data_IF_421355411453
#
_entry.id   IF_421355411453
#
_cell.length_a   1.000
_cell.length_b   1.000
_cell.length_c   1.000
_cell.angle_alpha   90.00
_cell.angle_beta   90.00
_cell.angle_gamma   90.00
#
_symmetry.space_group_name_H-M   'P 1'
#
loop_
_entity.id
_entity.type
_entity.pdbx_description
1 polymer ?
#
# COMPACT_ATOMS: atom_id res chain seq x y z
N UNK A 1 1.11 7.73 -18.00
CA UNK A 1 0.17 8.70 -17.16
C UNK A 1 -0.78 9.39 -17.95
N UNK A 2 -2.34 9.37 -17.69
CA UNK A 2 -2.90 10.35 -18.44
C UNK A 2 -3.99 11.23 -17.02
N UNK A 3 -4.50 12.46 -17.36
CA UNK A 3 -5.62 12.88 -16.76
C UNK A 3 -6.47 12.20 -17.05
N UNK A 4 -7.86 12.04 -16.10
CA UNK A 4 -9.25 11.62 -16.17
C UNK A 4 -10.13 12.43 -17.04
N UNK A 5 -10.75 12.12 -17.99
CA UNK A 5 -11.85 12.80 -18.55
C UNK A 5 -12.63 13.63 -17.49
N UNK A 6 -13.45 14.92 -17.44
CA UNK A 6 -14.54 15.20 -16.48
C UNK A 6 -15.66 14.29 -16.01
N UNK A 7 -15.76 13.12 -17.05
CA UNK A 7 -16.76 12.33 -16.50
C UNK A 7 -16.23 10.83 -15.24
N UNK A 8 -14.75 10.47 -15.96
CA UNK A 8 -14.42 9.31 -15.56
C UNK A 8 -13.62 9.53 -14.10
N UNK A 9 -14.20 8.27 -13.31
CA UNK A 9 -14.66 8.39 -11.93
C UNK A 9 -12.78 7.03 -11.66
N UNK A 10 -12.39 7.10 -10.64
CA UNK A 10 -11.28 6.03 -10.55
C UNK A 10 -11.85 4.81 -10.39
N UNK A 11 -12.99 3.96 -10.70
CA UNK A 11 -13.42 2.81 -11.22
C UNK A 11 -13.54 2.44 -12.58
N UNK A 12 -13.02 3.63 -13.42
CA UNK A 12 -13.48 3.51 -14.75
C UNK A 12 -12.50 3.37 -15.39
N UNK A 13 -11.54 3.30 -14.79
CA UNK A 13 -10.11 3.07 -15.80
C UNK A 13 -10.04 2.12 -16.87
N UNK A 14 -9.33 2.58 -18.17
CA UNK A 14 -9.34 1.39 -19.26
C UNK A 14 -8.77 -0.43 -18.72
N UNK A 15 -8.80 -0.52 -19.75
CA UNK A 15 -8.18 -1.91 -19.62
C UNK A 15 -6.89 -2.10 -19.23
N UNK A 16 -6.12 -2.37 -18.81
CA UNK A 16 -4.52 -2.42 -18.35
C UNK A 16 -4.14 -0.34 -17.65
N UNK A 17 -5.19 -0.39 -17.24
CA UNK A 17 -4.84 1.36 -16.31
C UNK A 17 -5.15 1.04 -14.83
N UNK A 18 -4.74 1.35 -14.21
CA UNK A 18 -4.50 1.92 -12.57
C UNK A 18 -4.47 2.98 -12.05
N UNK A 19 -5.62 3.57 -11.14
CA UNK A 19 -5.45 4.62 -10.73
C UNK A 19 -4.70 4.61 -9.54
N UNK A 20 -3.91 5.94 -9.68
CA UNK A 20 -3.00 6.11 -8.70
C UNK A 20 -3.39 7.82 -7.99
N UNK A 21 -3.87 7.84 -7.04
CA UNK A 21 -3.86 8.99 -6.45
C UNK A 21 -3.25 9.60 -5.83
N UNK A 22 -3.02 11.35 -5.74
CA UNK A 22 -1.82 11.71 -5.14
C UNK A 22 -1.46 11.54 -4.22
N UNK A 23 -2.26 11.12 -2.74
CA UNK A 23 -2.31 10.70 -1.58
C UNK A 23 -1.52 9.83 -1.54
N UNK A 24 -1.26 8.72 -2.42
CA UNK A 24 -0.59 7.80 -2.52
C UNK A 24 1.25 8.06 -2.32
N UNK A 25 1.79 9.46 -3.37
CA UNK A 25 2.52 10.01 -3.05
C UNK A 25 3.22 10.31 -2.24
N UNK A 26 2.36 11.01 -1.41
CA UNK A 26 2.15 11.22 0.19
C UNK A 26 2.38 10.46 1.00
N UNK A 27 1.80 9.47 0.60
CA UNK A 27 1.84 7.96 1.32
C UNK A 27 3.37 7.48 1.04
N UNK A 28 4.29 7.79 0.13
CA UNK A 28 5.71 7.36 0.04
C UNK A 28 6.21 6.53 -1.62
N UNK A 29 4.69 6.62 -2.22
CA UNK A 29 4.82 5.90 -3.57
C UNK A 29 5.61 6.77 -4.46
N UNK A 30 7.03 6.07 -4.77
CA UNK A 30 7.60 6.39 -6.13
C UNK A 30 7.86 6.00 -7.57
N UNK A 31 6.27 5.31 -8.11
CA UNK A 31 5.91 5.10 -9.52
C UNK A 31 6.18 3.59 -9.47
N UNK A 32 6.25 2.50 -8.88
CA UNK A 32 6.13 1.42 -9.36
C UNK A 32 5.28 0.55 -7.86
N UNK A 33 5.13 0.24 -8.06
CA UNK A 33 3.82 -1.11 -7.09
C UNK A 33 4.75 -1.78 -6.61
N UNK A 34 4.66 -1.67 -5.17
CA UNK A 34 5.15 -2.58 -4.05
C UNK A 34 5.17 -4.23 -4.37
N UNK A 35 6.12 -4.73 -4.29
CA UNK A 35 5.55 -6.37 -4.51
C UNK A 35 4.72 -7.56 -3.24
N UNK A 36 4.83 -6.48 -2.44
CA UNK A 36 4.09 -6.69 -1.61
C UNK A 36 2.38 -6.53 -1.64
N UNK A 37 2.44 -5.13 -2.21
CA UNK A 37 1.04 -5.07 -2.75
C UNK A 37 0.64 -5.65 -3.58
N UNK A 38 1.34 -6.05 -4.49
CA UNK A 38 1.63 -6.61 -5.94
C UNK A 38 0.57 -8.20 -5.48
N UNK A 39 1.43 -8.61 -4.70
CA UNK A 39 1.14 -10.43 -3.89
C UNK A 39 -0.30 -9.89 -3.12
N UNK A 40 -0.58 -9.32 -2.46
CA UNK A 40 -2.10 -9.19 -1.75
C UNK A 40 -2.57 -8.67 -2.44
N UNK A 41 -2.82 -7.82 -3.40
CA UNK A 41 -4.01 -7.59 -4.82
C UNK A 41 -3.83 -8.62 -5.34
N UNK A 42 -2.48 -9.44 -5.85
CA UNK A 42 -3.02 -10.80 -6.80
C UNK A 42 -4.10 -11.72 -5.44
N UNK A 43 -3.34 -11.97 -4.65
CA UNK A 43 -4.35 -13.33 -3.77
C UNK A 43 -5.76 -12.47 -3.55
N UNK A 44 -6.25 -11.50 -3.06
CA UNK A 44 -7.72 -11.30 -2.76
C UNK A 44 -8.41 -10.56 -4.05
N UNK A 45 -7.45 -10.73 -5.32
CA UNK A 45 -8.30 -10.57 -6.47
C UNK A 45 -8.97 -8.77 -6.53
N UNK A 46 -8.16 -8.16 -6.05
CA UNK A 46 -8.62 -6.34 -5.69
C UNK A 46 -7.46 -5.44 -6.59
N UNK A 47 -8.27 -4.65 -7.73
CA UNK A 47 -6.92 -3.52 -8.01
C UNK A 47 -6.57 -3.29 -6.71
N UNK A 48 -4.96 -2.69 -6.97
CA UNK A 48 -4.37 -2.12 -6.14
C UNK A 48 -4.70 -0.75 -5.65
N UNK A 49 -5.79 0.17 -6.57
CA UNK A 49 -6.37 1.27 -6.34
C UNK A 49 -7.30 1.72 -5.30
N UNK A 50 -8.04 0.21 -4.90
CA UNK A 50 -8.71 -0.30 -3.60
C UNK A 50 -8.80 0.24 -2.75
N UNK A 51 -6.81 -0.11 -2.79
CA UNK A 51 -6.52 0.27 -1.00
C UNK A 51 -6.30 1.92 -0.45
N UNK A 52 -6.78 2.13 0.49
CA UNK A 52 -6.45 3.30 1.31
C UNK A 52 -4.90 3.42 1.11
N UNK A 53 -4.71 4.90 1.06
CA UNK A 53 -3.29 5.56 0.89
C UNK A 53 -2.86 5.34 2.41
N UNK A 54 -3.26 4.66 3.84
CA UNK A 54 -2.46 4.47 5.06
C UNK A 54 -2.70 3.00 5.06
N UNK A 55 -3.39 2.19 3.83
CA UNK A 55 -3.15 0.26 3.97
C UNK A 55 -1.73 0.52 2.70
N UNK A 56 -1.55 1.42 1.69
CA UNK A 56 -0.37 1.69 0.86
C UNK A 56 0.69 1.77 1.70
N UNK A 57 0.65 2.89 2.59
CA UNK A 57 1.85 3.24 3.83
C UNK A 57 1.97 2.26 4.44
N UNK A 58 1.26 1.54 4.95
CA UNK A 58 1.39 0.48 5.91
C UNK A 58 2.15 -0.85 5.42
N UNK A 59 1.88 -1.13 4.15
CA UNK A 59 2.18 -2.43 3.54
C UNK A 59 3.49 -2.47 3.04
N UNK A 60 3.66 -0.91 2.58
CA UNK A 60 5.16 -0.29 2.02
C UNK A 60 6.16 -0.50 3.14
N UNK A 61 5.67 -0.09 4.73
CA UNK A 61 6.37 0.40 5.57
C UNK A 61 6.93 -1.79 6.01
N UNK A 62 5.60 -2.12 5.87
CA UNK A 62 5.82 -3.53 6.55
C UNK A 62 7.06 -4.33 5.63
N UNK A 63 7.31 -4.04 4.34
CA UNK A 63 7.98 -4.75 2.77
C UNK A 63 9.39 -3.71 3.39
N UNK A 64 9.23 -2.54 3.90
CA UNK A 64 11.07 -1.79 4.33
C UNK A 64 11.06 -2.67 4.93
N UNK A 65 10.41 -2.74 6.41
CA UNK A 65 11.04 -3.21 7.70
C UNK A 65 11.24 -4.56 7.17
N UNK A 66 11.30 -5.36 6.78
CA UNK A 66 11.47 -7.00 5.94
C UNK A 66 12.85 -7.07 5.81
N UNK A 67 12.68 -5.85 4.17
CA UNK A 67 13.88 -6.02 3.61
C UNK A 67 15.37 -5.31 4.89
N UNK A 68 14.84 -4.64 5.43
CA UNK A 68 16.35 -3.66 5.83
C UNK A 68 16.50 -5.23 7.66
N UNK A 69 15.54 -6.04 7.49
CA UNK A 69 16.25 -7.29 8.39
C UNK A 69 16.35 -8.08 8.18
N UNK A 70 16.41 -8.40 6.99
CA UNK A 70 16.38 -9.95 5.87
C UNK A 70 15.44 -10.90 6.01
N UNK A 71 14.21 -10.24 6.36
CA UNK A 71 13.11 -10.96 6.04
C UNK A 71 12.46 -10.62 4.46
N UNK A 72 11.57 -12.11 4.53
CA UNK A 72 10.83 -12.08 3.15
C UNK A 72 9.38 -12.00 3.59
N UNK A 73 8.71 -10.82 3.49
CA UNK A 73 7.05 -10.27 3.84
C UNK A 73 6.32 -10.37 2.97
N UNK A 74 5.59 -12.13 3.08
CA UNK A 74 4.63 -12.35 1.91
C UNK A 74 3.23 -11.62 2.52
N UNK A 75 2.24 -12.76 1.22
CA UNK A 75 0.73 -12.71 2.30
C UNK A 75 0.66 -13.31 3.34
N UNK A 76 0.68 -14.33 3.39
CA UNK A 76 1.25 -15.16 5.09
C UNK A 76 1.23 -14.34 6.01
N UNK A 77 2.31 -13.77 6.09
CA UNK A 77 2.62 -12.68 7.33
C UNK A 77 1.63 -11.78 7.31
N UNK A 78 1.21 -11.25 6.54
CA UNK A 78 0.07 -10.29 6.12
C UNK A 78 -1.32 -10.69 6.99
N UNK A 79 -1.59 -11.78 6.59
CA UNK A 79 -2.66 -12.20 6.67
C UNK A 79 -2.67 -13.00 8.44
N UNK A 80 -1.65 -13.49 8.81
CA UNK A 80 -1.59 -13.79 10.42
C UNK A 80 -1.59 -12.22 11.26
N UNK A 81 -1.06 -11.30 10.88
CA UNK A 81 -0.94 -9.99 11.88
C UNK A 81 -2.00 -8.78 11.17
N UNK A 82 -2.50 -8.63 10.63
CA UNK A 82 -4.00 -8.24 9.56
C UNK A 82 -4.76 -8.66 9.04
N UNK A 83 -5.91 -7.88 8.98
CA UNK A 83 -7.38 -8.25 7.73
C UNK A 83 -7.47 -7.13 6.96
N UNK A 84 -7.47 -7.58 5.90
CA UNK A 84 -8.38 -6.55 4.72
C UNK A 84 -9.86 -5.77 5.40
N UNK A 85 -10.86 -4.75 5.58
CA UNK A 85 -11.78 -4.49 5.84
C UNK A 85 -12.23 -3.45 4.58
N UNK A 86 -13.97 -3.58 4.24
CA UNK A 86 -14.29 -2.34 3.67
C UNK A 86 -14.38 -1.13 4.50
N UNK A 87 -13.86 -0.22 3.72
CA UNK A 87 -13.32 1.14 4.19
C UNK A 87 -15.32 1.74 4.23
N UNK A 88 -15.93 1.90 5.40
CA UNK A 88 -17.18 2.70 5.61
C UNK A 88 -17.27 3.72 4.87
N UNK A 89 -18.64 3.52 4.00
CA UNK A 89 -19.12 5.18 3.70
C UNK A 89 -18.31 5.15 2.22
N UNK A 90 -17.62 4.82 1.69
CA UNK A 90 -16.54 4.48 0.83
C UNK A 90 -16.63 3.09 -0.01
N UNK A 91 -17.76 3.09 -0.96
CA UNK A 91 -17.88 1.29 -1.37
C UNK A 91 -16.24 1.11 -2.57
N UNK A 92 -16.14 0.18 -2.29
CA UNK A 92 -15.53 -0.20 -3.40
C UNK A 92 -13.53 0.05 -2.67
N UNK A 93 -13.84 -0.04 -1.68
CA UNK A 93 -11.79 0.80 -0.76
C UNK A 93 -12.13 0.00 0.49
N UNK A 94 -10.77 -0.75 0.74
CA UNK A 94 -9.85 -1.35 1.75
C UNK A 94 -9.52 -0.69 2.60
N UNK A 95 -9.45 -0.97 3.38
CA UNK A 95 -8.47 -0.68 4.56
C UNK A 95 -7.63 -1.66 5.27
N UNK A 96 -6.43 -1.97 5.98
CA UNK A 96 -6.23 -2.66 6.30
C UNK A 96 -6.06 -2.74 7.74
N UNK A 97 -6.44 -3.55 8.83
CA UNK A 97 -6.59 -3.02 10.24
C UNK A 97 -5.57 -4.49 11.14
N UNK A 98 -4.95 -4.42 11.47
CA UNK A 98 -4.15 -5.05 12.41
C UNK A 98 -5.14 -6.03 13.26
N UNK A 99 -4.63 -7.18 13.65
CA UNK A 99 -5.12 -8.38 14.67
C UNK A 99 -5.05 -8.43 15.86
N UNK A 100 -5.63 -8.54 16.87
CA UNK A 100 -5.41 -8.49 18.11
C UNK A 100 -3.82 -7.54 18.70
N UNK A 101 -3.96 -6.03 18.75
CA UNK A 101 -2.83 -5.67 18.90
C UNK A 101 -1.90 -5.39 19.10
N UNK A 102 -1.01 -6.47 18.10
CA UNK A 102 0.48 -6.35 17.60
C UNK A 102 0.42 -6.03 15.95
N UNK A 103 0.66 -4.93 15.93
CA UNK A 103 0.68 -4.42 14.53
C UNK A 103 2.00 -4.65 14.07
N UNK A 104 2.93 -5.46 12.91
CA UNK A 104 4.16 -5.51 12.26
C UNK A 104 4.64 -4.23 12.79
N UNK A 105 3.63 -2.54 12.62
CA UNK A 105 4.36 -1.52 12.00
C UNK A 105 3.21 -0.48 12.31
N UNK A 106 3.87 0.42 13.26
CA UNK A 106 3.27 1.47 14.33
C UNK A 106 3.33 3.18 13.37
N UNK A 107 2.11 3.07 12.93
CA UNK A 107 1.92 5.15 12.84
C UNK A 107 2.14 5.43 14.24
N UNK A 108 3.14 6.89 14.25
CA UNK A 108 3.18 7.69 15.33
C UNK A 108 1.23 8.02 15.39
N UNK A 109 0.79 7.48 16.29
CA UNK A 109 -0.24 8.26 16.97
C UNK A 109 -0.07 10.07 16.58
N UNK A 110 -0.68 10.62 16.15
CA UNK A 110 -1.32 11.40 16.37
C UNK A 110 -2.73 11.52 16.69
N UNK A 111 -2.55 11.84 18.21
CA UNK A 111 -3.30 11.90 19.43
C UNK A 111 -4.80 12.58 18.91
N UNK A 112 -6.02 12.36 19.25
CA UNK A 112 -7.02 12.53 18.83
C UNK A 112 -7.42 11.36 17.36
N UNK A 113 -9.22 11.23 18.19
CA UNK A 113 -9.84 10.46 17.07
C UNK A 113 -10.34 10.90 15.86
N UNK A 114 -10.01 10.79 14.67
CA UNK A 114 -10.51 11.34 13.19
C UNK A 114 -9.52 11.89 12.67
N UNK A 115 -8.33 11.99 13.32
CA UNK A 115 -6.91 12.39 12.27
C UNK A 115 -6.51 11.41 11.41
N UNK A 116 -7.50 11.44 10.34
CA UNK A 116 -6.61 10.55 8.63
C UNK A 116 -5.58 11.23 8.23
N UNK A 117 -4.77 10.84 8.18
CA UNK A 117 -3.62 11.59 7.73
C UNK A 117 -3.22 11.92 5.93
N UNK A 118 -4.42 11.69 5.65
CA UNK A 118 -4.64 11.98 4.64
C UNK A 118 -5.78 12.66 3.77
N UNK A 119 -6.62 12.72 5.07
CA UNK A 119 -8.45 13.80 4.86
C UNK A 119 -9.02 12.73 4.39
N UNK A 120 -10.50 13.31 4.85
CA UNK A 120 -11.32 12.63 4.36
C UNK A 120 -11.61 12.48 2.49
N UNK A 121 -11.02 13.67 1.85
CA UNK A 121 -10.61 14.26 0.22
C UNK A 121 -9.92 13.07 -0.42
N UNK A 122 -8.95 12.02 0.03
CA UNK A 122 -7.47 11.85 -0.45
C UNK A 122 -7.96 11.17 -1.90
N UNK A 123 -9.61 10.66 -1.97
CA UNK A 123 -9.63 10.14 -3.42
C UNK A 123 -10.46 11.17 -4.14
N UNK A 124 -10.11 11.96 -4.47
CA UNK A 124 -10.46 13.63 -5.08
C UNK A 124 -9.42 13.48 -6.37
N UNK A 125 -8.27 13.44 -6.31
CA UNK A 125 -7.11 13.99 -7.04
C UNK A 125 -6.43 12.47 -7.71
N UNK A 126 -6.38 12.05 -8.78
CA UNK A 126 -5.92 11.09 -9.20
C UNK A 126 -5.44 11.36 -10.91
N UNK A 127 -4.34 10.11 -10.63
CA UNK A 127 -4.57 9.79 -12.39
C UNK A 127 -4.37 8.65 -12.98
N UNK A 128 -4.40 8.41 -14.07
CA UNK A 128 -4.55 7.27 -15.06
C UNK A 128 -3.25 6.69 -15.27
N UNK A 129 -2.63 5.46 -14.63
CA UNK A 129 -1.64 4.99 -14.77
C UNK A 129 -1.30 3.72 -15.93
N UNK A 130 -0.95 3.24 -17.70
CA UNK A 130 -0.96 2.37 -17.91
C UNK A 130 0.06 1.17 -17.68
N UNK A 131 -0.23 0.12 -17.40
CA UNK A 131 0.46 -0.76 -16.41
C UNK A 131 0.76 -1.97 -17.98
N UNK A 132 1.74 -1.53 -18.11
CA UNK A 132 2.85 -3.24 -19.09
C UNK A 132 1.91 -4.71 -18.12
N UNK A 133 1.39 -5.32 -19.23
CA UNK A 133 1.07 -6.71 -18.95
C UNK A 133 1.50 -7.18 -19.45
N UNK A 134 1.83 -8.69 -18.06
CA UNK A 134 1.18 -8.99 -17.76
C UNK A 134 1.32 -8.80 -16.01
N UNK A 135 0.67 -8.74 -15.61
CA UNK A 135 -0.04 -8.07 -14.18
C UNK A 135 -0.46 -9.13 -13.23
N UNK A 136 0.11 -9.61 -11.93
CA UNK A 136 -0.64 -9.87 -11.06
C UNK A 136 -1.81 -9.85 -10.73
N UNK A 137 -2.32 -8.78 -10.52
CA UNK A 137 -3.34 -8.24 -10.23
C UNK A 137 -4.35 -7.71 -11.14
N UNK A 138 -5.51 -7.67 -10.75
CA UNK A 138 -6.86 -6.55 -11.27
C UNK A 138 -6.39 -5.31 -11.90
N UNK A 139 -6.61 -4.88 -12.70
CA UNK A 139 -6.44 -3.87 -13.34
C UNK A 139 -7.45 -2.61 -13.05
N UNK A 140 -8.65 -3.43 -13.39
CA UNK A 140 -9.98 -2.58 -13.34
C UNK A 140 -10.66 -3.00 -11.46
N UNK A 141 -11.42 -2.07 -10.89
CA UNK A 141 -11.86 -2.51 -9.77
C UNK A 141 -13.01 -3.98 -9.91
N UNK A 142 -12.85 -4.29 -8.37
CA UNK A 142 -13.78 -5.49 -8.67
C UNK A 142 -14.39 -5.02 -6.49
N UNK A 143 -15.60 -5.37 -6.46
CA UNK A 143 -16.20 -5.50 -5.26
C UNK A 143 -15.54 -7.29 -4.52
N UNK A 144 -14.32 -7.45 -3.63
CA UNK A 144 -14.55 -8.53 -3.02
C UNK A 144 -14.92 -8.67 -2.08
N UNK A 145 -14.95 -10.48 -1.85
CA UNK A 145 -15.13 -10.77 -0.20
C UNK A 145 -13.81 -10.87 0.16
N UNK A 146 -13.24 -10.04 1.02
CA UNK A 146 -12.20 -9.95 1.87
C UNK A 146 -12.53 -10.55 3.50
N UNK A 147 -13.10 -11.84 3.14
CA UNK A 147 -13.36 -12.49 4.71
C UNK A 147 -12.80 -12.74 5.02
N UNK A 148 -12.17 -12.32 6.49
CA UNK A 148 -11.21 -12.59 7.25
C UNK A 148 -9.77 -13.57 6.84
N UNK A 149 -9.53 -14.10 6.24
CA UNK A 149 -8.61 -15.12 6.29
C UNK A 149 -7.69 -14.97 7.43
N UNK A 150 -6.79 -16.36 7.80
CA UNK A 150 -5.77 -16.16 8.70
C UNK A 150 -5.21 -17.26 8.18
N UNK A 151 -3.61 -16.80 8.11
CA UNK A 151 -3.01 -17.65 8.15
C UNK A 151 -1.68 -17.97 8.84
N UNK A 152 -1.16 -19.12 9.48
CA UNK A 152 -0.70 -19.35 10.46
C UNK A 152 0.73 -19.30 10.06
N UNK A 153 1.07 -20.00 8.69
CA UNK A 153 2.57 -20.11 8.51
C UNK A 153 3.24 -19.09 8.39
N UNK A 154 2.84 -17.74 8.47
CA UNK A 154 3.49 -16.40 8.73
C UNK A 154 3.99 -15.91 10.09
N UNK A 155 3.42 -17.05 10.88
CA UNK A 155 3.52 -16.44 12.51
C UNK A 155 4.39 -16.22 12.52
N UNK A 156 5.93 -17.63 12.27
CA UNK A 156 7.21 -17.58 12.94
C UNK A 156 7.81 -16.43 12.58
N UNK A 157 7.80 -15.76 10.94
CA UNK A 157 8.35 -14.58 10.62
C UNK A 157 7.63 -13.34 11.75
N UNK A 158 6.48 -13.66 11.56
CA UNK A 158 5.63 -12.30 12.06
C UNK A 158 6.16 -12.31 13.87
N UNK A 159 6.50 -13.12 14.41
CA UNK A 159 6.78 -13.06 15.71
C UNK A 159 8.11 -12.40 15.66
N UNK A 160 9.16 -12.72 14.85
CA UNK A 160 10.62 -12.39 15.01
C UNK A 160 10.13 -10.90 14.36
N UNK A 161 9.94 -10.88 13.73
CA UNK A 161 9.70 -9.09 13.21
C UNK A 161 9.35 -8.45 15.12
N UNK A 162 8.32 -9.21 15.28
CA UNK A 162 7.82 -8.79 16.43
C UNK A 162 8.64 -8.16 17.32
N UNK A 163 10.03 -9.34 18.28
CA UNK A 163 11.09 -8.82 18.58
C UNK A 163 11.96 -7.81 18.08
N UNK A 164 12.24 -7.26 17.30
CA UNK A 164 12.55 -5.87 16.41
C UNK A 164 12.48 -4.75 17.16
N UNK A 165 13.70 -4.22 18.09
CA UNK A 165 13.22 -2.56 18.94
C UNK A 165 12.38 -1.84 18.37
N UNK A 166 11.15 -1.70 19.11
CA UNK A 166 10.16 -0.94 18.63
C UNK A 166 10.22 0.46 17.96
N UNK A 167 11.81 1.22 18.12
CA UNK A 167 12.09 2.41 17.46
C UNK A 167 12.57 2.02 15.95
N UNK A 168 12.42 0.51 15.36
CA UNK A 168 12.04 0.10 13.96
C UNK A 168 11.07 0.09 13.11
N UNK A 169 9.96 -0.26 14.15
CA UNK A 169 8.45 -0.37 13.41
C UNK A 169 7.70 1.19 12.84
N UNK A 170 8.71 1.89 13.29
CA UNK A 170 7.74 3.37 12.84
C UNK A 170 7.71 3.35 11.12
N UNK A 171 6.41 3.47 11.19
CA UNK A 171 5.93 3.80 9.87
C UNK A 171 6.72 5.07 8.83
N UNK A 172 6.57 6.53 9.94
CA UNK A 172 7.78 7.50 9.09
C UNK A 172 8.57 7.57 9.18
N UNK A 173 9.52 6.27 9.64
CA UNK A 173 11.14 6.00 9.30
C UNK A 173 11.14 5.12 8.43
N UNK A 174 10.44 4.13 8.25
CA UNK A 174 10.32 2.86 7.19
C UNK A 174 9.76 3.70 5.55
N UNK A 175 9.06 4.50 5.82
CA UNK A 175 8.90 5.54 4.44
C UNK A 175 9.66 6.75 4.23
N UNK A 176 10.53 6.96 4.96
CA UNK A 176 11.84 7.51 4.99
C UNK A 176 12.48 7.81 3.51
N UNK A 177 12.97 8.98 2.98
CA UNK A 177 14.09 9.04 2.12
C UNK A 177 15.22 7.99 2.17
N UNK A 178 15.48 7.84 3.46
CA UNK A 178 16.79 6.95 3.64
C UNK A 178 16.13 5.86 3.89
N UNK A 179 15.35 5.34 4.33
CA UNK A 179 14.91 3.80 4.86
C UNK A 179 14.33 3.18 3.12
N UNK A 180 13.88 4.04 2.19
CA UNK A 180 13.20 3.40 0.77
C UNK A 180 14.74 3.46 0.11
N UNK A 181 15.51 4.00 0.00
CA UNK A 181 16.92 4.24 -0.45
C UNK A 181 17.44 2.16 -0.16
N UNK A 182 17.48 2.10 0.65
CA UNK A 182 17.92 0.78 1.17
C UNK A 182 16.81 -0.24 0.64
N UNK A 183 15.43 -0.40 0.18
CA UNK A 183 14.77 -1.28 -0.37
C UNK A 183 14.14 -1.19 -2.02
N UNK A 184 14.09 -2.39 -2.10
CA UNK A 184 13.48 -2.60 -3.66
C UNK A 184 12.31 -1.72 -3.96
N UNK A 185 11.33 -1.30 -3.25
CA UNK A 185 10.75 0.26 -3.34
C UNK A 185 11.12 1.09 -3.85
N UNK A 186 12.34 1.76 -3.78
CA UNK A 186 13.26 2.47 -4.31
C UNK A 186 13.75 2.37 -5.63
N UNK A 187 14.26 0.86 -5.34
CA UNK A 187 15.63 0.88 -6.91
C UNK A 187 14.46 0.99 -8.40
N UNK A 188 12.91 0.54 -8.21
CA UNK A 188 12.87 0.02 -9.67
C UNK A 188 12.14 1.64 -10.19
N UNK A 189 12.70 2.97 -9.47
CA UNK A 189 12.12 3.95 -9.82
C UNK A 189 13.16 4.74 -10.96
N UNK A 190 14.42 4.43 -11.44
CA UNK A 190 15.34 4.71 -12.42
C UNK A 190 15.00 4.19 -13.65
N UNK A 191 13.95 3.14 -14.00
CA UNK A 191 13.39 2.89 -15.31
C UNK A 191 12.19 2.99 -15.70
N UNK A 192 11.44 4.40 -14.67
CA UNK A 192 9.60 4.45 -15.06
C UNK A 192 9.74 6.28 -15.82
N UNK A 193 9.67 5.88 -16.93
CA UNK A 193 9.13 7.69 -17.42
C UNK A 193 8.49 8.77 -16.42
N UNK A 194 8.06 8.17 -15.36
CA UNK A 194 7.49 9.01 -14.49
C UNK A 194 8.29 9.48 -13.27
N UNK A 195 9.48 9.43 -13.67
CA UNK A 195 10.79 10.22 -12.50
C UNK A 195 10.36 11.72 -12.49
N UNK A 196 9.97 12.28 -13.89
CA UNK A 196 9.97 13.87 -13.86
C UNK A 196 9.33 14.36 -13.24
N UNK A 197 8.14 13.75 -12.82
CA UNK A 197 6.90 14.28 -12.15
C UNK A 197 7.15 14.51 -10.62
N UNK A 198 8.27 13.09 -10.41
CA UNK A 198 8.65 13.45 -8.77
C UNK A 198 9.47 14.76 -8.23
N UNK A 199 10.13 15.21 -9.45
CA UNK A 199 11.11 16.74 -9.17
C UNK A 199 10.22 17.60 -8.44
N UNK A 200 8.78 18.10 -8.72
CA UNK A 200 7.97 19.03 -8.53
C UNK A 200 7.44 18.96 -6.95
N UNK A 201 7.44 18.13 -6.69
CA UNK A 201 7.16 17.56 -5.29
C UNK A 201 8.23 17.48 -3.93
N UNK A 202 9.87 18.00 -4.72
CA UNK A 202 10.44 17.70 -3.55
C UNK A 202 10.53 19.04 -3.08
#
# INVERSE_FOLDING_TARGET
MRSPTEFERAPDGGAGEVTVYEAYLEAGVRGVIPSLIDEVSSFFSFCPSQLTPLAWRTLMAIQVLGEVHGFSIGVHEILYSYYFAPLANKDGFYHLRSREGAPLVKEPSRGVRGNHPFGDGWNSRYVLVKIQEPVGYPTSWRTVDVSRPVSFAGEAVAKFIMEIPRRFHWVTFLVSRKALRHSHVWGNVARSPASVVYDEYQ
#
